data_IF_669841158561
#
_entry.id   IF_669841158561
#
_cell.length_a   1.000
_cell.length_b   1.000
_cell.length_c   1.000
_cell.angle_alpha   90.00
_cell.angle_beta   90.00
_cell.angle_gamma   90.00
#
_symmetry.space_group_name_H-M   'P 1'
#
loop_
_entity.id
_entity.type
_entity.pdbx_description
1 polymer ?
#
# COMPACT_ATOMS: atom_id res chain seq x y z
N UNK A 1 52.98 4.57 -26.65
CA UNK A 1 50.80 4.69 -26.65
C UNK A 1 51.11 5.39 -27.57
N UNK A 2 50.25 4.95 -29.07
CA UNK A 2 50.02 5.87 -29.94
C UNK A 2 48.81 7.04 -29.14
N UNK A 3 49.00 8.09 -29.88
CA UNK A 3 47.64 9.55 -29.29
C UNK A 3 46.25 9.36 -28.84
N UNK A 4 46.04 8.09 -29.84
CA UNK A 4 44.89 7.33 -30.37
C UNK A 4 44.53 6.59 -28.99
N UNK A 5 45.54 5.77 -28.32
CA UNK A 5 45.52 4.85 -27.52
C UNK A 5 45.39 5.44 -26.23
N UNK A 6 46.20 6.82 -26.04
CA UNK A 6 45.94 7.73 -24.60
C UNK A 6 44.82 7.99 -24.86
N UNK A 7 43.44 8.59 -26.01
CA UNK A 7 42.67 9.33 -26.07
C UNK A 7 41.74 8.23 -25.70
N UNK A 8 41.44 7.09 -25.95
CA UNK A 8 40.46 5.82 -25.66
C UNK A 8 40.46 5.63 -24.21
N UNK A 9 41.89 5.49 -23.59
CA UNK A 9 42.11 5.35 -22.05
C UNK A 9 41.66 6.39 -21.52
N UNK A 10 42.12 7.89 -22.04
CA UNK A 10 41.34 9.02 -21.26
C UNK A 10 39.69 9.35 -21.35
N UNK A 11 38.89 8.95 -22.05
CA UNK A 11 37.68 8.80 -22.21
C UNK A 11 37.06 7.40 -21.78
N UNK A 12 37.63 6.80 -21.05
CA UNK A 12 37.35 5.64 -20.52
C UNK A 12 37.62 5.68 -19.05
N UNK A 13 38.68 6.48 -18.31
CA UNK A 13 38.56 6.93 -17.48
C UNK A 13 37.46 7.42 -16.96
N UNK A 14 37.40 8.85 -17.67
CA UNK A 14 36.67 9.70 -17.42
C UNK A 14 34.82 9.49 -17.44
N UNK A 15 34.40 8.15 -18.30
CA UNK A 15 33.07 7.62 -18.39
C UNK A 15 32.92 6.90 -17.19
N UNK A 16 34.02 5.81 -16.27
CA UNK A 16 33.87 5.39 -15.54
C UNK A 16 33.87 6.44 -14.07
N UNK A 17 34.72 7.61 -14.09
CA UNK A 17 34.11 8.37 -13.16
C UNK A 17 33.10 9.14 -12.92
N UNK A 18 32.63 9.12 -14.36
CA UNK A 18 30.74 9.46 -14.46
C UNK A 18 29.95 8.80 -13.70
N UNK A 19 30.03 7.16 -14.58
CA UNK A 19 29.29 6.32 -13.72
C UNK A 19 29.14 5.97 -12.62
N UNK A 20 30.80 6.01 -11.79
CA UNK A 20 30.63 6.32 -10.42
C UNK A 20 29.82 7.05 -9.28
N UNK A 21 29.77 8.64 -10.32
CA UNK A 21 28.90 9.73 -9.12
C UNK A 21 27.53 9.46 -9.60
N UNK A 22 27.21 9.20 -10.46
CA UNK A 22 25.69 8.31 -10.94
C UNK A 22 25.23 7.59 -9.52
N UNK A 23 26.15 6.33 -9.78
CA UNK A 23 25.90 5.55 -9.18
C UNK A 23 25.90 6.02 -7.54
N UNK A 24 26.72 7.02 -7.19
CA UNK A 24 26.45 7.54 -6.00
C UNK A 24 25.50 8.09 -5.49
N UNK A 25 24.95 8.96 -6.55
CA UNK A 25 23.43 9.78 -6.29
C UNK A 25 22.27 9.18 -6.69
N UNK A 26 22.24 8.05 -6.99
CA UNK A 26 21.38 7.35 -7.43
C UNK A 26 20.81 6.46 -6.30
N UNK A 27 21.98 5.99 -5.06
CA UNK A 27 21.48 5.47 -4.04
C UNK A 27 20.63 6.38 -2.92
N UNK A 28 20.74 7.82 -3.11
CA UNK A 28 20.35 8.43 -2.22
C UNK A 28 18.49 8.93 -2.89
N UNK A 29 18.52 8.51 -4.49
CA UNK A 29 17.20 8.71 -4.82
C UNK A 29 16.42 7.35 -4.48
N UNK A 30 17.30 6.52 -4.82
CA UNK A 30 16.43 5.27 -4.19
C UNK A 30 15.08 5.09 -3.21
N UNK A 31 15.74 5.88 -2.15
CA UNK A 31 15.28 5.63 -0.62
C UNK A 31 14.35 6.59 -0.97
N UNK A 32 14.13 7.96 -1.34
CA UNK A 32 13.11 8.43 -1.46
C UNK A 32 12.08 7.69 -2.42
N UNK A 33 12.55 7.20 -3.34
CA UNK A 33 11.54 6.16 -4.38
C UNK A 33 11.28 5.00 -4.01
N UNK A 34 12.06 4.95 -3.08
CA UNK A 34 11.11 3.27 -2.42
C UNK A 34 9.96 3.62 -1.06
N UNK A 35 10.23 4.71 -0.77
CA UNK A 35 9.35 5.47 0.23
C UNK A 35 8.02 5.95 -0.30
N UNK A 36 8.08 6.08 -1.80
CA UNK A 36 6.80 6.60 -2.73
C UNK A 36 6.22 5.95 -3.34
N UNK A 37 6.73 4.98 -3.62
CA UNK A 37 7.00 3.55 -4.43
C UNK A 37 6.00 2.23 -4.31
N UNK A 38 6.69 2.49 -2.52
CA UNK A 38 6.09 1.24 -2.00
C UNK A 38 4.51 1.31 -2.23
N UNK A 39 4.44 -0.50 -2.39
CA UNK A 39 2.88 -0.79 -2.81
C UNK A 39 2.14 -0.42 -1.45
N UNK A 40 0.90 0.17 -1.84
CA UNK A 40 -0.03 0.74 -0.57
C UNK A 40 -0.50 -0.56 -0.25
N UNK A 41 -0.15 -1.01 0.98
CA UNK A 41 -0.54 -2.79 1.80
C UNK A 41 -1.68 -1.94 2.29
N UNK A 42 -3.12 -2.57 2.07
CA UNK A 42 -4.39 -2.30 2.34
C UNK A 42 -4.58 -2.68 4.21
N UNK A 43 -4.40 -1.73 5.35
CA UNK A 43 -3.73 -1.73 6.69
C UNK A 43 -2.97 -1.15 7.24
N UNK A 44 -2.21 -0.51 6.46
CA UNK A 44 -0.86 0.36 7.25
C UNK A 44 -1.88 2.27 7.06
N UNK A 45 -2.75 2.23 6.34
CA UNK A 45 -3.36 3.74 6.65
C UNK A 45 -4.26 3.15 8.43
N UNK A 46 -4.26 4.40 8.97
CA UNK A 46 -5.03 4.16 9.85
C UNK A 46 -6.48 4.59 9.02
N UNK A 47 -7.53 3.62 8.54
CA UNK A 47 -8.77 3.45 8.89
C UNK A 47 -9.40 3.96 9.86
N UNK A 48 -9.79 5.44 10.02
CA UNK A 48 -10.33 5.37 11.19
C UNK A 48 -11.35 4.83 10.78
N UNK A 49 -12.07 3.55 11.34
CA UNK A 49 -13.27 2.83 11.45
C UNK A 49 -14.58 3.40 11.91
N UNK A 50 -14.63 4.77 12.10
CA UNK A 50 -15.48 5.14 12.45
C UNK A 50 -16.31 5.98 11.06
N UNK A 51 -17.86 5.76 11.02
CA UNK A 51 -18.30 6.20 9.94
C UNK A 51 -18.14 7.63 9.89
N UNK A 52 -17.73 8.57 8.44
CA UNK A 52 -17.34 9.83 8.17
C UNK A 52 -18.56 10.52 8.84
N UNK A 53 -19.42 10.14 8.98
CA UNK A 53 -20.45 10.66 9.07
C UNK A 53 -21.94 10.18 9.85
N UNK A 54 -21.59 10.29 11.11
CA UNK A 54 -22.79 9.60 12.21
C UNK A 54 -23.92 9.71 11.79
N UNK A 55 -24.25 10.74 11.72
CA UNK A 55 -25.48 11.23 11.83
C UNK A 55 -26.35 10.91 9.90
N UNK A 56 -25.78 10.33 9.43
CA UNK A 56 -26.09 9.64 7.89
C UNK A 56 -27.19 8.32 8.22
N UNK A 57 -26.94 7.78 9.63
CA UNK A 57 -27.60 6.50 9.96
C UNK A 57 -28.84 6.70 11.18
N UNK A 58 -29.85 6.78 10.93
CA UNK A 58 -30.85 6.55 11.49
C UNK A 58 -31.09 5.20 11.94
N UNK A 59 -32.06 5.43 13.29
CA UNK A 59 -32.18 4.13 13.88
C UNK A 59 -33.28 3.28 13.88
N UNK A 60 -32.85 1.70 12.87
CA UNK A 60 -33.66 1.01 12.29
C UNK A 60 -35.52 1.21 12.55
N UNK A 61 -36.23 0.68 11.88
CA UNK A 61 -37.43 0.43 12.32
C UNK A 61 -37.44 -1.02 12.76
N UNK A 62 -38.84 -1.30 13.47
CA UNK A 62 -39.26 -2.67 14.17
C UNK A 62 -39.17 -3.46 13.06
N UNK A 63 -39.51 -3.22 11.80
CA UNK A 63 -40.13 -4.59 10.25
C UNK A 63 -38.36 -4.58 9.99
N UNK A 64 -37.66 -3.41 10.11
CA UNK A 64 -36.00 -3.88 9.68
C UNK A 64 -35.54 -4.85 10.63
N UNK A 65 -35.54 -4.29 12.11
CA UNK A 65 -34.87 -5.22 13.13
C UNK A 65 -35.95 -6.46 12.81
N UNK A 66 -36.78 -6.91 12.68
CA UNK A 66 -37.37 -8.68 12.61
C UNK A 66 -36.68 -8.98 11.61
N UNK A 67 -36.62 -8.26 10.44
CA UNK A 67 -35.47 -8.76 8.99
C UNK A 67 -34.34 -9.32 9.35
N UNK A 68 -33.65 -8.33 10.47
CA UNK A 68 -31.90 -8.36 10.31
C UNK A 68 -32.20 -9.50 11.18
N UNK A 69 -33.07 -9.82 12.39
CA UNK A 69 -32.56 -10.99 13.76
C UNK A 69 -33.18 -12.33 13.03
N UNK A 70 -33.93 -12.24 11.60
CA UNK A 70 -34.09 -13.40 10.77
C UNK A 70 -32.64 -13.68 10.22
N UNK A 71 -32.00 -12.80 9.60
CA UNK A 71 -30.76 -12.56 8.77
C UNK A 71 -29.78 -13.48 9.54
N UNK A 72 -29.42 -13.34 11.02
CA UNK A 72 -28.64 -13.29 11.85
C UNK A 72 -28.48 -15.06 12.81
N UNK A 73 -30.15 -15.31 12.46
CA UNK A 73 -30.55 -16.74 12.96
C UNK A 73 -30.07 -17.40 11.92
N UNK A 74 -30.59 -17.25 10.53
CA UNK A 74 -30.23 -18.43 9.57
C UNK A 74 -28.42 -18.37 9.41
N UNK A 75 -27.98 -17.11 9.60
CA UNK A 75 -26.40 -17.27 9.33
C UNK A 75 -25.12 -17.92 11.09
N UNK A 76 -26.45 -17.81 11.63
CA UNK A 76 -26.15 -18.88 13.12
C UNK A 76 -26.07 -20.21 13.21
N UNK A 77 -27.48 -20.96 12.53
CA UNK A 77 -27.58 -22.13 11.80
C UNK A 77 -26.48 -22.74 10.92
N UNK A 78 -26.35 -21.75 10.42
CA UNK A 78 -25.11 -21.85 9.20
C UNK A 78 -24.08 -22.76 9.67
N UNK A 79 -24.24 -22.01 10.47
CA UNK A 79 -22.26 -21.96 11.61
C UNK A 79 -22.51 -23.12 12.61
N UNK A 80 -23.68 -23.17 12.68
CA UNK A 80 -23.86 -24.84 13.97
C UNK A 80 -24.09 -24.41 15.01
N UNK A 81 -24.98 -22.88 15.36
CA UNK A 81 -24.89 -22.02 16.36
C UNK A 81 -26.21 -22.21 17.03
N UNK A 82 -27.36 -22.66 17.57
CA UNK A 82 -28.36 -23.09 17.65
C UNK A 82 -28.62 -21.56 18.70
N UNK A 83 -29.29 -20.74 18.53
CA UNK A 83 -29.80 -19.52 19.17
C UNK A 83 -31.42 -20.03 20.31
N UNK A 84 -30.66 -19.67 21.64
CA UNK A 84 -31.57 -20.03 22.63
C UNK A 84 -32.51 -18.75 22.55
N UNK A 85 -33.84 -18.78 22.90
CA UNK A 85 -34.88 -17.64 22.62
C UNK A 85 -34.89 -17.14 24.12
#
# INVERSE_FOLDING_TARGET
>A
MEPETLGIVGMLLITVGLLYVIMRMRTKNIEVSSSQNQPIVAGEDELAGTAMDPSQFDEPDDATLDMLGGMLEEAAEAQGLVYEE
#
